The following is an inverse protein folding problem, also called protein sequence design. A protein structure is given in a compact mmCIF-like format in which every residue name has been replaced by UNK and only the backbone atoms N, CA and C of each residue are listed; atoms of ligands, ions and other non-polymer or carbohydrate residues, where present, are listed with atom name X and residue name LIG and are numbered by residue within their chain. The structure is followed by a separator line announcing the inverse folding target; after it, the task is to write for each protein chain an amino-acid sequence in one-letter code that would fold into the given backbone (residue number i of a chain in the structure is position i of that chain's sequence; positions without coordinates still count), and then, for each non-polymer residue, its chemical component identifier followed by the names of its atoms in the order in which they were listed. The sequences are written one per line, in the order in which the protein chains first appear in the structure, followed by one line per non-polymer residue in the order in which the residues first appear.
data_IF_500231497232
#
_entry.id   IF_500231497232
#
_cell.length_a   1.000
_cell.length_b   1.000
_cell.length_c   1.000
_cell.angle_alpha   90.00
_cell.angle_beta   90.00
_cell.angle_gamma   90.00
#
_symmetry.space_group_name_H-M   'P 1'
#
loop_
_entity.id
_entity.type
_entity.pdbx_description
1 polymer ?
#
# COMPACT_ATOMS: atom_id res chain seq x y z
N UNK A 1 -31.05 -33.94 -3.77
CA UNK A 1 -29.86 -33.60 -3.77
C UNK A 1 -29.01 -32.75 -3.05
N UNK A 2 -28.54 -31.94 -2.28
CA UNK A 2 -27.82 -30.84 -1.77
C UNK A 2 -26.57 -30.96 -1.32
N UNK A 3 -25.96 -29.70 -1.41
CA UNK A 3 -24.62 -29.64 -1.35
C UNK A 3 -24.26 -28.46 -0.31
N UNK A 4 -23.16 -28.50 0.52
CA UNK A 4 -22.87 -26.80 1.06
C UNK A 4 -21.83 -26.33 0.21
N UNK A 5 -22.21 -25.15 -0.03
CA UNK A 5 -20.70 -24.67 -0.76
C UNK A 5 -19.96 -23.83 0.70
N UNK A 6 -18.63 -23.98 0.91
CA UNK A 6 -17.88 -23.23 2.28
C UNK A 6 -17.26 -22.38 1.88
N UNK A 7 -17.28 -20.65 1.91
CA UNK A 7 -16.08 -19.63 1.59
C UNK A 7 -15.57 -19.80 2.27
N UNK A 8 -14.01 -19.80 2.58
CA UNK A 8 -12.94 -19.41 3.33
C UNK A 8 -12.82 -17.87 2.48
N UNK A 9 -13.15 -16.86 3.21
CA UNK A 9 -12.77 -15.39 2.33
C UNK A 9 -11.15 -15.13 3.40
N UNK A 10 -10.34 -15.13 2.44
CA UNK A 10 -8.99 -14.91 3.05
C UNK A 10 -8.39 -13.17 2.29
N UNK A 11 -7.25 -13.01 3.13
CA UNK A 11 -6.58 -11.25 2.66
C UNK A 11 -5.39 -11.71 2.88
N UNK A 12 -4.22 -11.34 2.01
CA UNK A 12 -3.29 -11.44 2.29
C UNK A 12 -2.27 -10.55 3.42
N UNK A 13 -1.55 -11.03 4.41
CA UNK A 13 -0.79 -10.57 5.67
C UNK A 13 -0.16 -9.48 5.09
N UNK A 14 0.72 -10.01 4.19
CA UNK A 14 1.63 -8.40 3.06
C UNK A 14 0.76 -8.19 2.04
N UNK A 15 1.42 -6.78 1.97
CA UNK A 15 0.78 -6.23 0.70
C UNK A 15 1.43 -5.71 -0.21
N UNK A 16 2.48 -5.18 0.24
CA UNK A 16 4.01 -4.61 -0.35
C UNK A 16 4.62 -6.21 -1.09
N UNK A 17 4.52 -7.38 -0.50
CA UNK A 17 5.05 -8.77 -1.55
C UNK A 17 4.43 -9.72 -1.32
N UNK A 18 2.79 -9.67 -1.61
CA UNK A 18 2.35 -10.76 -1.48
C UNK A 18 2.93 -12.04 -2.24
N UNK A 19 3.49 -12.83 -1.83
CA UNK A 19 3.77 -14.26 -2.19
C UNK A 19 2.97 -14.86 -2.75
N UNK A 20 2.51 -15.19 -4.01
CA UNK A 20 1.82 -15.62 -4.72
C UNK A 20 1.45 -17.04 -4.28
N UNK A 21 0.55 -17.63 -3.25
CA UNK A 21 0.45 -18.64 -2.47
C UNK A 21 -0.74 -19.05 -3.48
N UNK A 22 -0.19 -19.76 -4.56
CA UNK A 22 -1.30 -20.32 -5.19
C UNK A 22 -1.87 -21.81 -4.37
N UNK A 23 -2.89 -22.17 -4.58
CA UNK A 23 -3.98 -22.83 -4.27
C UNK A 23 -4.68 -23.19 -5.14
N UNK A 24 -4.98 -24.47 -5.81
CA UNK A 24 -6.64 -24.85 -6.30
C UNK A 24 -7.50 -24.91 -5.43
N UNK A 25 -8.61 -24.57 -5.72
CA UNK A 25 -9.31 -25.14 -5.34
C UNK A 25 -10.08 -26.16 -5.69
N UNK A 26 -9.46 -27.35 -5.09
CA UNK A 26 -9.88 -29.34 -4.88
C UNK A 26 -11.30 -29.31 -3.88
N UNK A 27 -11.88 -28.36 -3.19
CA UNK A 27 -13.28 -29.03 -2.35
C UNK A 27 -12.70 -29.08 -1.23
N UNK A 28 -11.37 -29.60 -0.61
CA UNK A 28 -11.55 -29.90 0.27
C UNK A 28 -10.80 -28.92 1.60
N UNK A 29 -11.26 -29.22 2.56
CA UNK A 29 -10.75 -28.27 3.92
C UNK A 29 -9.89 -28.06 4.05
N UNK A 30 -8.54 -27.45 4.02
CA UNK A 30 -7.34 -27.34 4.58
C UNK A 30 -7.20 -27.34 5.92
N UNK A 31 -6.25 -28.49 6.34
CA UNK A 31 -5.88 -28.35 8.17
C UNK A 31 -4.82 -27.45 8.29
N UNK A 32 -5.02 -26.41 9.19
CA UNK A 32 -4.18 -25.61 9.67
C UNK A 32 -3.16 -25.67 10.28
N UNK A 33 -3.19 -27.09 11.41
CA UNK A 33 -2.27 -27.65 11.87
C UNK A 33 -1.00 -28.59 11.21
N UNK A 34 -1.42 -29.09 9.93
CA UNK A 34 -0.05 -30.32 9.27
C UNK A 34 0.38 -28.87 8.16
N UNK A 35 1.56 -28.52 8.63
CA UNK A 35 2.27 -27.86 7.25
C UNK A 35 2.88 -28.59 5.86
N UNK A 36 2.84 -30.23 5.84
CA UNK A 36 2.59 -30.79 5.02
C UNK A 36 1.56 -30.97 3.84
N UNK A 37 0.56 -30.47 4.48
CA UNK A 37 -0.82 -30.42 3.58
C UNK A 37 -0.57 -29.09 2.32
N UNK A 38 -1.52 -29.47 1.29
CA UNK A 38 -1.65 -28.34 -0.04
C UNK A 38 -2.82 -27.90 0.70
N UNK A 39 -2.19 -26.35 0.61
CA UNK A 39 -2.74 -24.96 1.15
C UNK A 39 -2.44 -24.89 2.84
N UNK A 40 -1.89 -24.99 3.64
CA UNK A 40 -1.04 -24.52 4.85
C UNK A 40 -0.39 -23.47 4.70
N UNK A 41 0.57 -23.10 3.46
CA UNK A 41 1.49 -22.01 2.97
C UNK A 41 -0.07 -20.83 2.75
N UNK A 42 -0.99 -21.19 2.45
CA UNK A 42 -2.22 -19.73 2.38
C UNK A 42 -2.34 -19.67 3.62
N UNK A 43 -3.12 -20.45 4.64
CA UNK A 43 -3.17 -20.15 5.95
C UNK A 43 -2.45 -19.56 6.41
N UNK A 44 -0.79 -19.64 6.69
CA UNK A 44 -0.42 -19.20 7.06
C UNK A 44 0.15 -17.50 6.76
N UNK A 45 0.03 -17.22 5.46
CA UNK A 45 0.04 -15.95 5.04
C UNK A 45 -0.59 -14.84 4.49
N UNK A 46 -2.07 -15.53 5.10
CA UNK A 46 -2.73 -15.01 4.53
C UNK A 46 -4.13 -14.97 6.58
N UNK A 47 -4.82 -13.93 6.52
CA UNK A 47 -6.14 -14.04 7.68
C UNK A 47 -7.60 -14.32 6.70
N UNK A 48 -8.64 -14.83 7.91
CA UNK A 48 -9.90 -14.15 7.40
C UNK A 48 -10.34 -12.88 7.50
N UNK A 49 -11.08 -12.49 6.03
CA UNK A 49 -11.79 -11.35 6.04
C UNK A 49 -12.87 -11.54 5.87
N UNK A 50 -13.31 -11.16 7.34
CA UNK A 50 -15.28 -10.82 7.59
C UNK A 50 -15.84 -9.58 7.03
N UNK A 51 -17.19 -9.52 6.71
CA UNK A 51 -18.03 -8.51 6.16
C UNK A 51 -17.86 -8.43 4.71
N UNK A 52 -17.46 -9.59 3.81
CA UNK A 52 -16.87 -9.50 2.26
C UNK A 52 -18.49 -10.42 1.61
N UNK A 53 -19.22 -9.64 1.10
CA UNK A 53 -20.57 -10.03 0.53
C UNK A 53 -20.25 -10.50 -1.16
N UNK A 54 -21.34 -11.54 -1.38
CA UNK A 54 -21.18 -12.43 -2.45
C UNK A 54 -22.84 -13.12 -2.98
N UNK A 55 -22.90 -12.72 -4.33
CA UNK A 55 -24.11 -13.16 -4.86
C UNK A 55 -23.98 -14.42 -5.22
N UNK A 56 -24.58 -15.33 -5.52
CA UNK A 56 -24.90 -16.95 -6.14
C UNK A 56 -25.99 -17.12 -7.08
N UNK A 57 -25.82 -17.16 -8.71
CA UNK A 57 -26.33 -17.12 -9.34
C UNK A 57 -26.58 -18.85 -9.67
N UNK A 58 -27.68 -19.45 -10.07
CA UNK A 58 -28.23 -20.60 -10.97
C UNK A 58 -27.45 -20.17 -12.02
N UNK A 59 -26.32 -21.17 -12.66
CA UNK A 59 -25.54 -20.53 -13.68
C UNK A 59 -25.97 -22.11 -14.43
N UNK A 60 -26.88 -23.45 -14.31
CA UNK A 60 -27.08 -24.53 -15.01
C UNK A 60 -27.43 -24.21 -16.31
N UNK A 61 -28.05 -22.69 -16.78
CA UNK A 61 -28.39 -22.67 -18.01
C UNK A 61 -27.71 -22.77 -19.17
N UNK A 62 -25.82 -22.34 -18.41
CA UNK A 62 -24.78 -22.71 -19.18
C UNK A 62 -24.30 -23.78 -19.60
N UNK A 63 -24.88 -24.98 -19.10
CA UNK A 63 -24.67 -26.14 -19.28
C UNK A 63 -25.31 -26.85 -20.07
N UNK A 64 -24.21 -27.36 -21.32
CA UNK A 64 -25.13 -28.31 -22.18
C UNK A 64 -25.23 -30.14 -21.79
N UNK A 65 -26.25 -30.43 -22.52
CA UNK A 65 -26.43 -32.20 -21.88
C UNK A 65 -25.15 -32.93 -22.49
N UNK A 66 -24.73 -32.63 -23.69
CA UNK A 66 -23.39 -32.87 -23.83
C UNK A 66 -22.27 -32.79 -23.63
N UNK A 67 -21.65 -32.06 -22.93
CA UNK A 67 -20.52 -30.82 -22.71
C UNK A 67 -19.80 -32.18 -21.97
N UNK A 68 -18.65 -32.43 -22.23
CA UNK A 68 -17.05 -33.31 -21.86
C UNK A 68 -16.99 -33.02 -20.50
N UNK A 69 -15.79 -33.74 -19.45
CA UNK A 69 -14.77 -32.53 -18.66
C UNK A 69 -13.95 -31.70 -19.23
N UNK A 70 -13.87 -31.98 -20.39
CA UNK A 70 -12.65 -30.52 -20.77
C UNK A 70 -13.65 -29.77 -21.11
N UNK A 71 -14.72 -29.88 -21.84
CA UNK A 71 -15.80 -28.44 -21.74
C UNK A 71 -16.20 -27.57 -20.38
N UNK A 72 -16.38 -28.45 -19.60
CA UNK A 72 -16.40 -28.12 -18.55
C UNK A 72 -15.60 -27.07 -17.31
N UNK A 73 -14.40 -27.55 -17.86
CA UNK A 73 -13.41 -27.07 -16.88
C UNK A 73 -13.03 -25.87 -18.00
N UNK A 74 -12.90 -25.70 -19.81
CA UNK A 74 -12.62 -24.73 -20.14
C UNK A 74 -14.22 -23.33 -19.84
N UNK A 75 -15.30 -23.82 -19.49
CA UNK A 75 -15.92 -23.42 -19.16
C UNK A 75 -15.78 -22.33 -17.95
N UNK A 76 -15.36 -23.24 -16.61
CA UNK A 76 -15.04 -23.07 -15.44
C UNK A 76 -13.97 -21.44 -15.51
N UNK A 77 -12.96 -22.01 -16.88
CA UNK A 77 -11.82 -21.00 -16.92
C UNK A 77 -12.30 -20.11 -17.23
N UNK A 78 -13.49 -20.28 -18.35
CA UNK A 78 -13.68 -18.80 -18.87
C UNK A 78 -14.12 -17.66 -17.92
N UNK A 79 -15.10 -18.38 -16.59
CA UNK A 79 -15.60 -17.26 -15.80
C UNK A 79 -14.40 -16.89 -15.06
N UNK A 80 -13.65 -18.05 -14.55
CA UNK A 80 -12.67 -17.30 -13.91
C UNK A 80 -11.40 -16.32 -14.05
N UNK A 81 -11.34 -15.92 -15.30
CA UNK A 81 -10.92 -15.23 -16.31
C UNK A 81 -11.05 -13.96 -16.51
N UNK A 82 -12.97 -13.80 -16.11
CA UNK A 82 -13.58 -12.47 -16.20
C UNK A 82 -12.86 -11.82 -14.89
N UNK A 83 -13.26 -10.18 -15.38
CA UNK A 83 -13.02 -9.45 -14.08
C UNK A 83 -14.31 -9.62 -13.29
N UNK A 84 -14.58 -9.10 -12.15
CA UNK A 84 -16.07 -9.39 -11.13
C UNK A 84 -17.04 -8.13 -12.06
N UNK A 85 -16.32 -7.10 -12.34
CA UNK A 85 -17.10 -5.95 -12.89
C UNK A 85 -18.48 -7.24 -14.33
N UNK A 86 -17.55 -7.46 -14.82
CA UNK A 86 -17.74 -8.32 -16.44
C UNK A 86 -19.40 -9.27 -16.00
N UNK A 87 -18.28 -10.33 -15.32
CA UNK A 87 -19.05 -11.32 -14.23
C UNK A 87 -20.63 -11.11 -13.76
N UNK A 88 -20.30 -9.64 -12.93
CA UNK A 88 -21.50 -9.45 -12.41
C UNK A 88 -22.84 -8.64 -13.18
N UNK A 89 -21.92 -7.86 -14.35
CA UNK A 89 -22.57 -6.98 -15.13
C UNK A 89 -23.56 -8.49 -16.26
N UNK A 90 -23.03 -9.45 -16.55
CA UNK A 90 -23.37 -10.37 -17.09
C UNK A 90 -25.07 -11.81 -16.49
N UNK A 91 -24.32 -11.88 -15.24
CA UNK A 91 -24.91 -12.89 -14.18
C UNK A 91 -26.27 -12.16 -14.16
N UNK A 92 -26.36 -10.72 -13.25
CA UNK A 92 -27.61 -9.53 -13.22
C UNK A 92 -28.27 -9.72 -14.62
N UNK A 93 -27.80 -9.65 -15.66
CA UNK A 93 -28.81 -9.78 -17.08
C UNK A 93 -29.64 -11.17 -17.29
N UNK A 94 -28.84 -12.09 -16.87
CA UNK A 94 -28.52 -13.48 -17.52
C UNK A 94 -29.29 -14.69 -16.62
N UNK A 95 -28.76 -14.32 -15.18
CA UNK A 95 -28.99 -15.26 -14.21
C UNK A 95 -30.18 -15.04 -13.24
N UNK A 96 -30.55 -15.92 -12.35
CA UNK A 96 -31.21 -15.94 -11.12
C UNK A 96 -30.69 -15.93 -9.90
N UNK A 97 -30.71 -15.47 -8.63
CA UNK A 97 -30.25 -15.82 -7.61
C UNK A 97 -30.70 -17.30 -6.92
N UNK A 98 -29.70 -17.79 -6.62
CA UNK A 98 -30.12 -19.04 -6.01
C UNK A 98 -28.93 -19.83 -5.17
N UNK A 99 -29.38 -21.15 -4.26
CA UNK A 99 -28.85 -21.38 -3.02
C UNK A 99 -29.13 -20.59 -1.88
N UNK A 100 -29.50 -21.20 -0.37
CA UNK A 100 -29.62 -20.22 0.57
C UNK A 100 -28.25 -20.34 1.32
N UNK A 101 -28.10 -18.68 1.50
CA UNK A 101 -26.94 -18.08 2.00
C UNK A 101 -27.37 -17.63 3.36
N UNK A 102 -26.67 -17.10 3.86
CA UNK A 102 -26.90 -16.48 5.83
C UNK A 102 -27.56 -15.15 5.76
N UNK A 103 -27.32 -14.35 4.54
CA UNK A 103 -28.26 -13.05 4.10
C UNK A 103 -29.30 -13.30 3.33
N UNK A 104 -29.60 -14.93 2.96
CA UNK A 104 -30.95 -14.71 1.78
C UNK A 104 -30.17 -15.64 1.31
N UNK A 105 -31.34 -15.46 0.02
CA UNK A 105 -31.03 -16.61 -0.96
C UNK A 105 -30.24 -15.88 -2.32
N UNK A 106 -29.18 -16.42 -2.43
CA UNK A 106 -28.12 -16.17 -3.23
C UNK A 106 -27.27 -14.85 -2.94
N UNK A 107 -27.62 -14.78 -1.32
CA UNK A 107 -26.67 -14.07 -0.63
C UNK A 107 -25.78 -14.51 0.53
N UNK A 108 -24.35 -14.27 0.64
CA UNK A 108 -23.51 -14.48 1.26
C UNK A 108 -22.75 -13.47 2.25
N UNK A 109 -22.42 -12.98 3.21
CA UNK A 109 -21.59 -12.46 4.22
C UNK A 109 -20.73 -13.05 4.49
N UNK A 110 -19.60 -12.55 4.87
CA UNK A 110 -18.69 -13.28 5.52
C UNK A 110 -18.61 -12.97 6.94
N UNK A 111 -18.53 -14.22 8.19
CA UNK A 111 -18.34 -13.56 9.58
C UNK A 111 -17.62 -14.48 10.45
N UNK A 112 -17.23 -14.59 11.37
CA UNK A 112 -16.55 -15.66 12.64
C UNK A 112 -17.70 -16.89 12.07
N UNK A 113 -17.10 -17.76 12.20
CA UNK A 113 -17.83 -19.41 11.78
C UNK A 113 -17.20 -20.02 13.49
N UNK A 114 -17.93 -19.70 14.64
CA UNK A 114 -17.35 -20.50 15.97
C UNK A 114 -17.29 -22.25 15.62
N UNK A 115 -17.61 -23.09 14.89
CA UNK A 115 -17.45 -24.01 14.90
C UNK A 115 -16.24 -24.87 14.16
N UNK A 116 -15.76 -23.62 13.43
CA UNK A 116 -14.33 -23.44 13.02
C UNK A 116 -13.56 -23.09 13.69
N UNK A 117 -13.83 -21.79 14.31
CA UNK A 117 -12.82 -20.96 14.95
C UNK A 117 -11.93 -19.80 14.39
N UNK A 118 -12.74 -20.13 12.68
CA UNK A 118 -12.11 -19.29 12.05
C UNK A 118 -13.29 -17.93 11.10
N UNK A 119 -12.43 -16.54 11.05
CA UNK A 119 -13.06 -15.49 10.22
C UNK A 119 -12.70 -15.97 9.05
N UNK A 120 -13.64 -14.81 8.48
CA UNK A 120 -14.31 -15.17 6.63
C UNK A 120 -14.77 -16.04 6.18
N UNK A 121 -15.84 -16.67 6.81
CA UNK A 121 -16.68 -17.92 6.43
C UNK A 121 -17.80 -17.11 6.31
N UNK A 122 -18.55 -17.88 5.17
CA UNK A 122 -19.31 -17.78 4.01
C UNK A 122 -20.20 -19.02 3.55
N UNK A 123 -21.24 -19.43 3.62
CA UNK A 123 -21.73 -20.94 3.45
C UNK A 123 -23.21 -20.61 2.90
N UNK A 124 -23.45 -21.30 1.40
CA UNK A 124 -24.51 -21.46 1.01
C UNK A 124 -24.54 -23.10 0.68
N UNK A 125 -26.23 -23.47 0.96
CA UNK A 125 -26.69 -24.55 0.47
C UNK A 125 -27.41 -24.73 -0.98
N UNK A 126 -27.07 -25.35 -1.85
CA UNK A 126 -27.70 -25.21 -3.13
C UNK A 126 -27.61 -27.16 -3.79
N UNK A 127 -28.94 -27.05 -4.60
CA UNK A 127 -29.16 -28.43 -5.37
C UNK A 127 -27.89 -28.51 -5.83
N UNK A 128 -27.89 -30.14 -5.90
CA UNK A 128 -26.79 -30.34 -7.00
C UNK A 128 -27.36 -31.71 -8.18
N UNK A 129 -28.60 -31.33 -8.15
CA UNK A 129 -29.12 -32.55 -9.08
C UNK A 129 -29.17 -33.85 -9.42
N UNK A 130 -29.15 -34.66 -10.07
CA UNK A 130 -29.17 -36.28 -9.90
C UNK A 130 -28.24 -36.81 -10.97
N UNK A 131 -27.90 -36.04 -12.00
CA UNK A 131 -27.19 -36.27 -13.04
C UNK A 131 -25.49 -35.75 -13.20
N UNK A 132 -24.73 -35.86 -13.91
CA UNK A 132 -23.92 -35.56 -13.88
C UNK A 132 -23.86 -34.08 -14.74
N UNK A 133 -23.29 -32.73 -14.79
CA UNK A 133 -23.34 -31.65 -15.02
C UNK A 133 -24.37 -30.66 -15.58
N UNK A 134 -25.78 -31.44 -14.02
CA UNK A 134 -26.82 -31.03 -14.35
C UNK A 134 -27.27 -29.53 -13.39
N UNK A 135 -26.23 -29.00 -12.45
CA UNK A 135 -26.78 -28.29 -12.15
C UNK A 135 -25.00 -27.64 -11.45
N UNK A 136 -24.66 -25.82 -11.99
CA UNK A 136 -24.14 -24.68 -11.61
C UNK A 136 -24.19 -23.83 -10.95
N UNK A 137 -23.23 -23.34 -10.37
CA UNK A 137 -23.43 -21.96 -9.59
C UNK A 137 -22.42 -20.67 -9.66
N UNK A 138 -22.28 -19.76 -10.34
CA UNK A 138 -21.18 -18.51 -10.27
C UNK A 138 -21.41 -17.66 -9.21
N UNK A 139 -20.69 -17.80 -8.07
CA UNK A 139 -20.42 -17.13 -7.37
C UNK A 139 -19.30 -15.75 -7.37
N UNK A 140 -20.03 -14.61 -7.30
CA UNK A 140 -18.90 -13.29 -7.52
C UNK A 140 -19.20 -12.39 -6.04
N UNK A 141 -17.68 -12.07 -5.67
CA UNK A 141 -17.79 -11.36 -4.71
C UNK A 141 -18.62 -9.52 -5.17
N UNK A 142 -19.13 -8.78 -3.89
CA UNK A 142 -19.70 -7.81 -4.54
C UNK A 142 -19.04 -6.54 -3.99
N UNK A 143 -19.05 -6.72 -3.17
CA UNK A 143 -18.56 -5.39 -1.88
C UNK A 143 -17.93 -6.34 -0.56
N UNK A 144 -17.42 -5.17 0.34
CA UNK A 144 -17.18 -5.38 1.59
C UNK A 144 -18.10 -4.51 2.65
N UNK A 145 -18.33 -5.14 3.25
CA UNK A 145 -19.26 -4.16 5.01
C UNK A 145 -18.55 -2.90 5.06
N UNK A 146 -19.08 -1.71 4.36
CA UNK A 146 -18.39 -0.20 5.33
C UNK A 146 -17.64 -0.48 6.75
N UNK A 147 -17.58 -1.19 7.67
CA UNK A 147 -17.38 -1.37 9.39
C UNK A 147 -16.19 -2.29 8.99
N UNK A 148 -15.98 -3.17 8.16
CA UNK A 148 -14.56 -3.63 8.58
C UNK A 148 -13.41 -2.86 8.73
N UNK A 149 -13.62 -1.61 8.62
CA UNK A 149 -11.97 -0.53 8.24
C UNK A 149 -11.27 -0.88 7.49
N UNK A 150 -11.02 -1.93 6.66
CA UNK A 150 -10.29 -2.55 5.76
C UNK A 150 -10.69 -1.82 4.48
N UNK A 151 -9.56 -1.50 3.90
CA UNK A 151 -9.38 -0.72 2.30
C UNK A 151 -8.78 -2.41 1.60
N UNK A 152 -9.49 -3.03 0.54
CA UNK A 152 -9.14 -4.46 0.04
C UNK A 152 -9.09 -4.00 -1.67
N UNK A 153 -8.22 -4.41 -1.69
CA UNK A 153 -7.79 -3.94 -3.65
C UNK A 153 -8.72 -5.19 -4.35
N UNK A 154 -10.05 -4.92 -4.30
CA UNK A 154 -11.21 -6.03 -4.96
C UNK A 154 -11.09 -6.34 -6.00
N UNK A 155 -10.20 -5.56 -6.91
CA UNK A 155 -9.72 -5.73 -8.47
C UNK A 155 -8.65 -6.78 -8.64
N UNK A 156 -7.90 -6.62 -7.53
CA UNK A 156 -6.80 -7.31 -7.91
C UNK A 156 -6.26 -9.19 -7.71
N UNK A 157 -7.72 -9.61 -6.91
CA UNK A 157 -7.59 -10.97 -6.93
C UNK A 157 -8.97 -11.93 -6.20
N UNK A 158 -9.74 -11.12 -6.25
CA UNK A 158 -10.80 -12.12 -6.04
C UNK A 158 -11.30 -12.35 -7.84
N UNK A 159 -11.51 -13.68 -8.35
CA UNK A 159 -12.04 -14.16 -9.46
C UNK A 159 -13.34 -14.51 -9.14
N UNK A 160 -14.40 -14.14 -10.62
CA UNK A 160 -15.37 -15.08 -10.49
C UNK A 160 -15.30 -16.65 -10.29
N UNK A 161 -16.41 -17.31 -9.41
CA UNK A 161 -16.16 -18.83 -9.10
C UNK A 161 -17.71 -19.38 -9.87
N UNK A 162 -16.82 -20.16 -10.71
CA UNK A 162 -18.19 -21.23 -11.48
C UNK A 162 -17.38 -22.44 -10.92
N UNK A 163 -18.79 -23.20 -10.02
CA UNK A 163 -18.69 -24.40 -9.63
C UNK A 163 -19.94 -25.15 -10.12
N UNK A 164 -19.39 -26.50 -10.71
CA UNK A 164 -20.20 -27.29 -11.45
C UNK A 164 -20.43 -28.99 -10.81
N UNK A 165 -21.29 -29.19 -10.27
CA UNK A 165 -21.89 -30.20 -9.73
C UNK A 165 -21.64 -31.74 -10.73
N UNK A 166 -21.79 -32.71 -10.61
CA UNK A 166 -20.80 -33.18 -8.89
C UNK A 166 -19.46 -32.58 -8.93
N UNK A 167 -18.92 -32.37 -7.46
CA UNK A 167 -17.39 -31.68 -7.20
C UNK A 167 -17.27 -32.86 -6.68
N UNK A 168 -16.26 -33.76 -7.08
CA UNK A 168 -15.39 -35.00 -6.54
C UNK A 168 -14.60 -35.04 -5.78
N UNK A 169 -13.97 -35.52 -4.52
CA UNK A 169 -13.20 -35.94 -3.76
C UNK A 169 -11.89 -36.50 -4.60
N UNK A 170 -10.90 -35.49 -4.41
CA UNK A 170 -9.75 -35.93 -5.37
C UNK A 170 -9.22 -37.01 -4.98
N UNK A 171 -9.70 -37.73 -3.78
CA UNK A 171 -9.09 -38.94 -2.91
C UNK A 171 -9.95 -40.01 -3.01
N UNK A 172 -11.28 -39.90 -2.85
CA UNK A 172 -12.38 -40.99 -3.25
C UNK A 172 -12.55 -41.10 -4.55
N UNK A 173 -13.03 -40.00 -5.24
CA UNK A 173 -13.73 -40.04 -6.16
C UNK A 173 -15.08 -40.01 -6.25
N UNK A 174 -15.96 -40.28 -4.80
CA UNK A 174 -17.10 -39.92 -4.69
C UNK A 174 -17.33 -38.53 -5.03
N UNK A 175 -18.84 -38.30 -5.17
CA UNK A 175 -19.13 -36.69 -5.00
C UNK A 175 -19.54 -36.04 -3.76
N UNK A 176 -18.93 -35.04 -3.32
CA UNK A 176 -18.98 -34.19 -2.21
C UNK A 176 -20.06 -33.79 -1.68
N UNK A 177 -20.09 -33.39 -0.65
CA UNK A 177 -21.63 -33.24 -0.05
C UNK A 177 -21.14 -31.59 0.79
N UNK A 178 -19.85 -31.50 0.91
CA UNK A 178 -19.40 -29.85 1.19
C UNK A 178 -18.09 -29.79 0.29
N UNK A 179 -18.30 -28.50 -0.47
CA UNK A 179 -17.35 -28.27 -1.18
C UNK A 179 -16.66 -26.66 -0.56
N UNK A 180 -15.59 -26.93 -0.44
CA UNK A 180 -14.53 -25.82 0.47
C UNK A 180 -13.84 -24.92 -0.66
N UNK A 181 -14.14 -23.61 -0.66
CA UNK A 181 -13.37 -22.84 -1.28
C UNK A 181 -12.65 -21.60 -0.82
N UNK A 182 -11.26 -21.06 -1.24
CA UNK A 182 -10.95 -20.28 -0.48
C UNK A 182 -10.28 -18.65 -1.52
N UNK A 183 -11.40 -18.10 -1.41
CA UNK A 183 -11.18 -16.41 -2.71
C UNK A 183 -10.55 -15.88 -2.01
N UNK A 184 -9.40 -15.08 -2.34
CA UNK A 184 -8.16 -14.45 -1.71
C UNK A 184 -8.51 -12.99 -2.29
N UNK A 185 -8.74 -11.69 -1.48
CA UNK A 185 -8.28 -10.47 -1.79
C UNK A 185 -6.38 -9.80 -1.42
N UNK A 186 -6.19 -9.11 -2.23
CA UNK A 186 -4.74 -8.40 -1.78
C UNK A 186 -5.32 -7.16 -0.81
N UNK A 187 -4.92 -6.78 0.44
CA UNK A 187 -4.90 -5.65 0.82
C UNK A 187 -4.81 -4.64 -0.25
N UNK A 188 -5.88 -3.51 0.06
CA UNK A 188 -5.11 -2.30 -0.80
C UNK A 188 -5.01 -1.08 0.28
N UNK A 189 -3.35 -0.71 0.01
CA UNK A 189 -2.76 -0.06 0.96
C UNK A 189 -1.92 0.75 0.01
N UNK A 190 -1.90 2.36 0.84
CA UNK A 190 -1.12 3.31 -0.40
C UNK A 190 0.25 4.07 0.95
N UNK A 191 1.38 4.40 0.45
CA UNK A 191 2.55 4.71 1.27
C UNK A 191 2.39 6.45 1.30
N UNK A 192 2.04 7.01 1.63
CA UNK A 192 1.88 8.68 1.68
C UNK A 192 3.11 9.25 2.08
N UNK A 193 4.39 10.04 1.17
CA UNK A 193 5.08 10.86 1.39
C UNK A 193 5.52 12.13 0.41
N UNK A 194 5.92 13.11 1.08
CA UNK A 194 5.97 13.93 0.94
C UNK A 194 7.71 14.97 1.09
N UNK A 195 8.08 15.66 0.45
CA UNK A 195 9.52 16.65 0.45
C UNK A 195 8.94 17.86 1.18
N UNK A 196 9.61 18.29 2.15
CA UNK A 196 9.93 19.44 2.70
C UNK A 196 10.31 20.31 2.45
N UNK A 197 10.26 21.74 2.36
CA UNK A 197 10.97 22.96 1.95
C UNK A 197 11.06 23.91 2.68
N UNK A 198 12.04 24.53 2.44
CA UNK A 198 12.12 26.29 3.30
C UNK A 198 12.15 26.80 2.55
N UNK A 199 11.24 28.33 2.83
CA UNK A 199 11.26 28.84 1.50
C UNK A 199 11.51 30.19 2.14
N UNK A 200 12.70 31.42 1.74
CA UNK A 200 13.54 32.26 2.13
C UNK A 200 12.77 33.46 0.99
N UNK A 201 13.04 34.25 1.79
CA UNK A 201 12.54 36.34 1.57
C UNK A 201 13.01 36.36 -0.29
N UNK A 202 13.88 35.96 -0.32
CA UNK A 202 14.62 36.24 -1.87
C UNK A 202 13.80 35.11 -2.63
N UNK A 203 13.05 34.10 -2.23
CA UNK A 203 12.77 33.31 -3.17
C UNK A 203 13.00 31.80 -3.32
N UNK A 204 14.61 32.10 -2.90
CA UNK A 204 15.19 30.49 -3.34
C UNK A 204 14.76 29.45 -2.28
N UNK A 205 14.43 28.19 -2.55
CA UNK A 205 14.14 27.37 -1.38
C UNK A 205 14.81 26.35 -1.22
N UNK A 206 15.06 24.94 -0.12
CA UNK A 206 16.07 24.13 0.01
C UNK A 206 15.10 23.15 1.17
N UNK A 207 15.90 22.02 0.72
CA UNK A 207 15.07 21.06 1.94
C UNK A 207 15.12 21.27 3.86
N UNK A 208 14.17 20.24 4.07
CA UNK A 208 13.89 20.95 5.20
C UNK A 208 14.05 19.72 6.14
N UNK A 209 15.16 19.31 6.94
CA UNK A 209 15.83 18.15 8.10
C UNK A 209 14.81 18.52 9.03
N UNK A 210 14.17 17.33 9.96
CA UNK A 210 14.01 17.86 11.45
C UNK A 210 12.48 18.05 11.50
N UNK A 211 11.51 18.58 10.73
CA UNK A 211 10.21 19.03 11.03
C UNK A 211 9.82 17.33 11.43
N UNK A 212 8.72 17.38 12.93
CA UNK A 212 8.57 16.57 13.12
C UNK A 212 6.92 16.47 12.82
N UNK A 213 6.62 15.56 12.22
CA UNK A 213 5.03 15.36 11.84
C UNK A 213 4.22 14.36 12.37
N UNK A 214 2.88 14.24 12.78
CA UNK A 214 2.01 12.80 12.82
C UNK A 214 1.19 12.61 12.61
N UNK A 215 0.24 11.80 11.82
CA UNK A 215 -0.84 11.54 10.55
C UNK A 215 -1.93 11.45 11.80
N UNK A 216 -2.87 11.96 11.69
CA UNK A 216 -4.32 11.97 11.98
C UNK A 216 -5.41 11.92 10.85
N UNK A 217 -6.17 10.97 11.57
CA UNK A 217 -7.81 10.95 10.57
C UNK A 217 -9.13 12.04 11.81
N UNK A 218 -9.86 12.37 11.10
CA UNK A 218 -11.17 12.69 11.84
C UNK A 218 -12.54 11.67 11.53
N UNK A 219 -12.62 11.26 13.03
CA UNK A 219 -13.66 10.23 13.02
C UNK A 219 -14.94 11.05 13.73
N UNK A 220 -16.30 11.41 13.40
CA UNK A 220 -16.98 12.21 14.30
C UNK A 220 -16.93 13.22 14.82
N UNK A 221 -16.19 13.86 13.95
CA UNK A 221 -15.69 15.37 14.46
C UNK A 221 -14.40 15.19 15.26
N UNK A 222 -13.97 14.06 16.04
CA UNK A 222 -12.98 13.68 16.65
C UNK A 222 -11.44 13.61 16.12
N UNK A 223 -10.42 14.28 16.27
CA UNK A 223 -8.71 13.82 15.54
C UNK A 223 -8.57 12.83 16.15
N UNK A 224 -8.32 11.82 15.53
CA UNK A 224 -7.71 10.38 16.28
C UNK A 224 -6.13 10.37 14.85
N UNK A 225 -5.28 10.25 15.89
CA UNK A 225 -3.96 10.09 15.55
C UNK A 225 -3.26 8.59 15.38
N UNK A 226 -2.48 8.15 14.32
CA UNK A 226 -1.89 6.69 13.76
C UNK A 226 -0.93 6.73 15.10
N UNK A 227 -1.25 5.52 15.76
CA UNK A 227 -0.68 4.65 16.61
C UNK A 227 0.61 4.31 16.35
N UNK A 228 1.76 3.93 17.11
CA UNK A 228 3.05 3.45 16.76
C UNK A 228 3.25 2.32 16.75
N UNK A 229 2.29 1.09 17.40
CA UNK A 229 2.01 -0.29 17.26
C UNK A 229 2.30 -0.36 15.72
N UNK A 230 2.87 -1.62 15.35
CA UNK A 230 2.71 -2.31 14.47
C UNK A 230 1.87 -2.47 13.63
N UNK A 231 1.76 -2.21 12.46
CA UNK A 231 0.37 -2.65 11.59
C UNK A 231 -0.18 -3.87 11.61
N UNK A 232 -0.72 -4.59 12.50
CA UNK A 232 -1.81 -6.09 12.20
C UNK A 232 -2.59 -6.51 11.58
N UNK A 233 -2.84 -6.69 10.30
CA UNK A 233 -3.42 -7.66 9.59
C UNK A 233 -4.40 -6.45 9.39
N UNK A 234 -3.27 -5.64 8.16
CA UNK A 234 -3.65 -4.30 7.04
C UNK A 234 -4.63 -2.98 8.30
N UNK A 235 -4.45 -3.22 9.51
CA UNK A 235 -5.39 -2.39 10.44
C UNK A 235 -4.27 -1.46 10.98
N UNK A 236 -4.54 -0.09 11.14
CA UNK A 236 -4.25 0.92 11.70
C UNK A 236 -4.66 0.90 12.96
N UNK A 237 -3.84 0.90 14.39
CA UNK A 237 -4.52 1.54 15.39
C UNK A 237 -4.68 2.99 15.39
N UNK A 238 -5.68 3.63 16.05
CA UNK A 238 -5.69 5.08 16.22
C UNK A 238 -6.20 5.66 17.64
N UNK A 239 -5.38 6.58 17.97
CA UNK A 239 -5.65 6.90 19.45
C UNK A 239 -5.83 8.61 19.88
N UNK A 240 -6.62 9.17 20.74
CA UNK A 240 -7.13 10.27 20.44
C UNK A 240 -5.74 10.79 22.05
N UNK A 241 -5.25 11.91 21.87
CA UNK A 241 -4.26 12.88 22.09
C UNK A 241 -4.53 14.14 21.97
N UNK A 242 -4.07 15.10 23.37
CA UNK A 242 -4.22 16.51 23.28
C UNK A 242 -3.17 17.07 23.35
N UNK A 243 -1.88 15.63 23.15
CA UNK A 243 -0.33 16.41 23.31
C UNK A 243 -0.24 15.45 22.33
N UNK A 244 0.13 15.51 20.70
CA UNK A 244 0.66 14.42 20.21
C UNK A 244 1.99 14.18 19.74
N UNK A 245 3.07 15.52 20.24
CA UNK A 245 4.25 15.76 20.20
C UNK A 245 4.64 14.84 21.11
N UNK A 246 4.37 14.89 22.81
CA UNK A 246 5.00 14.36 23.69
C UNK A 246 4.00 12.85 23.99
N UNK A 247 3.13 12.80 23.45
CA UNK A 247 2.45 10.93 23.65
C UNK A 247 3.41 9.90 22.58
N UNK A 248 3.86 8.98 23.99
CA UNK A 248 4.75 8.16 22.90
C UNK A 248 3.74 7.13 22.58
N UNK A 249 2.44 7.14 22.62
CA UNK A 249 1.79 6.28 21.65
C UNK A 249 1.54 6.96 20.23
N UNK A 250 1.52 8.28 19.87
CA UNK A 250 1.37 8.70 18.76
C UNK A 250 2.45 8.56 17.81
N UNK A 251 2.90 8.33 16.27
CA UNK A 251 3.83 7.78 15.86
C UNK A 251 4.46 9.03 15.00
N UNK A 252 5.53 9.52 15.01
CA UNK A 252 6.24 10.34 14.54
C UNK A 252 6.89 9.94 13.35
N UNK A 253 6.85 11.35 11.98
CA UNK A 253 7.50 10.97 11.27
C UNK A 253 8.50 12.62 11.00
N UNK A 254 9.75 12.10 11.11
CA UNK A 254 10.63 13.15 10.94
C UNK A 254 11.11 13.48 9.23
N UNK A 255 11.26 14.90 9.06
CA UNK A 255 12.05 15.46 7.70
C UNK A 255 13.40 14.55 7.38
N UNK A 256 13.54 13.69 6.72
CA UNK A 256 15.51 13.58 6.55
C UNK A 256 16.16 14.50 6.06
N UNK A 257 17.19 14.34 5.32
CA UNK A 257 18.49 15.38 4.71
C UNK A 257 17.95 15.61 3.62
N UNK A 258 17.23 14.82 3.15
CA UNK A 258 16.69 15.33 1.77
C UNK A 258 15.60 15.70 1.65
N UNK A 259 14.63 16.14 2.92
CA UNK A 259 13.61 16.91 3.56
C UNK A 259 11.96 15.65 3.45
N UNK A 260 12.91 14.35 3.43
CA UNK A 260 11.46 13.61 2.52
C UNK A 260 10.80 13.17 4.26
N UNK A 261 9.53 13.44 4.25
CA UNK A 261 8.38 12.60 5.08
C UNK A 261 7.93 11.78 4.45
N UNK A 262 8.39 10.20 5.43
CA UNK A 262 8.10 9.08 4.52
C UNK A 262 7.10 8.21 5.86
N UNK A 263 6.40 7.85 5.32
CA UNK A 263 5.39 6.63 6.26
C UNK A 263 6.27 5.77 6.73
N UNK A 264 7.08 5.16 5.38
CA UNK A 264 8.11 3.95 5.76
C UNK A 264 7.69 2.78 6.01
N UNK A 265 7.83 1.87 6.81
CA UNK A 265 6.77 0.82 7.24
C UNK A 265 5.46 0.76 7.54
N UNK A 266 4.54 2.49 7.44
CA UNK A 266 3.72 2.65 7.75
C UNK A 266 2.63 2.97 6.40
N UNK A 267 1.80 1.87 6.23
CA UNK A 267 0.66 1.85 4.94
C UNK A 267 -0.69 2.72 5.60
N UNK A 268 -1.35 3.24 4.60
CA UNK A 268 -2.91 3.80 4.70
C UNK A 268 -3.55 3.31 3.88
N UNK A 269 -4.82 3.01 4.17
CA UNK A 269 -5.72 2.50 3.70
C UNK A 269 -6.63 3.74 2.92
N UNK A 270 -7.28 3.17 1.69
CA UNK A 270 -8.28 4.63 1.40
C UNK A 270 -9.38 5.37 2.58
N UNK A 271 -8.97 6.87 2.05
CA UNK A 271 -9.93 7.61 2.82
C UNK A 271 -8.66 9.23 2.51
N UNK A 272 -9.10 10.08 3.60
CA UNK A 272 -8.78 11.37 3.76
C UNK A 272 -7.80 11.14 5.16
N UNK A 273 -6.81 11.88 5.11
CA UNK A 273 -5.90 11.80 6.54
C UNK A 273 -5.45 13.29 6.40
N UNK A 274 -4.14 13.41 7.20
CA UNK A 274 -3.71 14.69 7.13
C UNK A 274 -2.41 14.23 8.23
N UNK A 275 -1.47 14.81 7.20
CA UNK A 275 0.19 15.42 8.38
C UNK A 275 -0.31 16.31 8.67
N UNK A 276 0.09 16.31 10.35
CA UNK A 276 0.21 17.68 10.84
C UNK A 276 1.37 17.52 11.42
N UNK A 277 2.20 18.91 11.05
CA UNK A 277 3.63 19.35 11.78
C UNK A 277 3.41 19.90 12.76
N UNK A 278 3.88 18.89 14.07
CA UNK A 278 3.97 19.32 15.19
C UNK A 278 5.40 20.13 16.17
N UNK A 279 6.42 20.03 15.00
CA UNK A 279 7.10 20.64 15.14
C UNK A 279 7.98 21.05 14.04
N UNK A 280 8.16 22.84 13.52
CA UNK A 280 8.66 23.14 12.55
C UNK A 280 10.41 23.23 12.67
N UNK A 281 10.93 23.42 11.33
CA UNK A 281 12.71 23.24 11.60
C UNK A 281 12.93 24.91 12.16
N UNK A 282 13.96 25.11 13.11
CA UNK A 282 14.20 26.44 13.40
C UNK A 282 14.28 27.56 11.94
N UNK A 283 13.85 28.69 12.54
CA UNK A 283 13.89 29.53 11.12
C UNK A 283 12.84 29.68 10.18
N UNK A 284 11.96 28.49 10.38
CA UNK A 284 10.82 28.30 9.50
C UNK A 284 9.72 28.47 10.47
N UNK A 285 8.40 29.65 10.11
CA UNK A 285 7.14 29.46 10.40
C UNK A 285 6.75 28.26 10.40
N UNK A 286 5.58 27.40 11.42
CA UNK A 286 4.91 26.52 11.53
C UNK A 286 3.61 26.95 11.45
N UNK A 287 3.06 27.18 9.72
CA UNK A 287 1.65 27.81 9.12
C UNK A 287 0.39 26.92 9.70
N UNK A 288 -0.45 27.84 9.58
CA UNK A 288 -1.55 27.00 9.71
C UNK A 288 -1.92 25.81 8.46
N UNK A 289 -1.15 26.18 7.25
CA UNK A 289 -1.28 24.88 6.26
C UNK A 289 -0.03 23.91 6.12
N UNK A 290 0.73 24.04 6.92
CA UNK A 290 1.26 22.80 7.48
C UNK A 290 0.72 22.07 8.44
N UNK A 291 0.61 22.72 9.32
CA UNK A 291 -0.45 21.71 10.48
C UNK A 291 -1.79 20.77 10.18
N UNK A 292 -2.16 21.16 8.72
CA UNK A 292 -2.87 20.25 8.09
C UNK A 292 -2.75 19.77 6.62
N UNK A 293 -1.28 19.25 6.60
CA UNK A 293 -1.26 18.93 5.19
C UNK A 293 -2.50 17.59 4.60
N UNK A 294 -3.16 17.60 3.84
CA UNK A 294 -4.37 16.67 3.51
C UNK A 294 -3.54 15.62 2.80
N UNK A 295 -4.16 14.52 3.09
CA UNK A 295 -3.90 13.30 2.08
C UNK A 295 -5.02 12.75 1.83
N UNK A 296 -4.61 12.30 0.38
CA UNK A 296 -6.25 11.70 -0.26
C UNK A 296 -5.72 10.89 -0.75
N UNK A 297 -6.41 9.20 -0.26
CA UNK A 297 -5.91 8.16 -0.97
C UNK A 297 -7.58 7.61 -1.57
N UNK A 298 -7.20 7.32 -3.10
CA UNK A 298 -8.46 6.60 -3.82
C UNK A 298 -8.70 5.19 -3.08
N UNK A 299 -9.75 4.81 -3.90
CA UNK A 299 -10.18 3.33 -2.99
C UNK A 299 -9.68 2.14 -3.99
N UNK A 300 -8.61 2.43 -4.96
CA UNK A 300 -8.42 1.74 -6.34
C UNK A 300 -6.96 2.31 -6.50
N UNK A 301 -6.21 1.53 -7.40
CA UNK A 301 -5.05 2.01 -7.96
C UNK A 301 -5.51 2.32 -9.17
N UNK A 302 -6.34 1.69 -10.01
CA UNK A 302 -6.82 2.41 -11.21
C UNK A 302 -8.44 2.95 -11.28
N UNK A 303 -8.68 3.80 -11.97
CA UNK A 303 -10.15 3.78 -11.97
C UNK A 303 -10.60 2.86 -13.39
N UNK A 304 -12.06 2.97 -13.72
CA UNK A 304 -12.55 2.49 -14.53
C UNK A 304 -12.34 2.05 -16.00
N UNK A 305 -11.32 3.08 -16.22
CA UNK A 305 -11.09 3.63 -17.92
C UNK A 305 -9.64 3.49 -17.89
N UNK A 306 -8.62 2.16 -16.77
CA UNK A 306 -7.72 1.33 -16.84
C UNK A 306 -6.57 3.20 -15.85
N UNK A 307 -7.07 4.05 -15.87
CA UNK A 307 -6.34 5.55 -15.46
C UNK A 307 -5.64 5.12 -14.32
N UNK A 308 -4.73 5.40 -13.71
CA UNK A 308 -3.49 5.12 -12.73
C UNK A 308 -4.48 6.40 -11.76
N UNK A 309 -4.50 5.98 -10.23
CA UNK A 309 -5.26 6.65 -9.49
C UNK A 309 -4.23 6.75 -8.47
N UNK A 310 -3.68 8.44 -8.35
CA UNK A 310 -2.40 8.78 -7.39
C UNK A 310 -3.27 9.09 -6.35
N UNK A 311 -2.03 8.71 -5.28
CA UNK A 311 -2.42 9.51 -3.68
C UNK A 311 -2.43 11.37 -3.73
N UNK A 312 -2.79 12.42 -3.14
CA UNK A 312 -3.15 13.50 -3.65
C UNK A 312 -1.97 13.41 -1.72
N UNK A 313 -1.56 14.46 -2.04
CA UNK A 313 -0.90 15.50 -1.12
C UNK A 313 -0.99 16.92 -1.08
N UNK A 314 -1.63 17.62 -0.49
CA UNK A 314 -2.22 18.55 -0.56
C UNK A 314 -2.83 19.31 -1.67
N UNK A 315 -3.59 18.29 -2.48
CA UNK A 315 -3.88 18.11 -4.03
C UNK A 315 -3.12 17.94 -5.09
N UNK A 316 -1.90 17.96 -4.80
CA UNK A 316 -0.55 17.04 -5.47
C UNK A 316 -0.20 15.70 -5.94
N UNK A 317 -0.69 15.37 -7.15
CA UNK A 317 0.05 13.91 -7.12
C UNK A 317 1.03 13.36 -7.05
N UNK A 318 0.79 12.32 -6.01
CA UNK A 318 2.37 11.78 -5.52
C UNK A 318 2.15 10.38 -6.52
N UNK A 319 3.99 10.67 -7.08
CA UNK A 319 4.23 9.11 -7.53
C UNK A 319 4.92 8.32 -6.64
N UNK A 320 3.97 7.02 -6.72
CA UNK A 320 4.19 5.69 -6.27
C UNK A 320 4.57 4.39 -6.80
N UNK A 321 5.27 3.51 -6.78
CA UNK A 321 5.61 1.74 -6.67
C UNK A 321 4.20 0.99 -6.33
N UNK A 322 3.79 0.23 -6.47
CA UNK A 322 3.56 -0.99 -5.67
C UNK A 322 4.36 -1.52 -4.43
N UNK A 323 5.63 -1.85 -4.14
CA UNK A 323 6.13 -1.98 -2.85
C UNK A 323 6.14 -0.42 -2.20
N UNK A 324 5.50 0.40 -2.10
CA UNK A 324 5.40 1.67 -1.28
C UNK A 324 6.94 2.41 -1.13
N UNK A 325 8.01 1.60 -1.86
CA UNK A 325 9.24 2.47 -2.00
C UNK A 325 9.70 3.28 -2.43
N UNK A 326 10.06 4.77 -1.49
CA UNK A 326 10.61 5.68 -2.65
C UNK A 326 11.73 5.45 -2.77
N UNK A 327 11.90 5.82 -4.06
CA UNK A 327 13.28 5.74 -4.77
C UNK A 327 14.07 6.45 -5.01
N UNK A 328 15.52 6.64 -5.40
CA UNK A 328 16.45 7.54 -4.99
C UNK A 328 16.03 8.63 -6.28
N UNK A 329 15.52 8.03 -7.87
CA UNK A 329 14.63 9.39 -8.40
C UNK A 329 13.77 9.68 -8.34
N UNK A 330 12.58 9.31 -7.52
CA UNK A 330 11.69 10.09 -6.51
C UNK A 330 12.42 11.25 -5.18
N UNK A 331 13.73 10.71 -5.00
CA UNK A 331 13.81 11.47 -3.90
C UNK A 331 14.72 12.72 -4.74
N UNK A 332 15.46 12.52 -5.74
CA UNK A 332 16.04 13.13 -6.19
C UNK A 332 15.36 14.54 -7.28
N UNK A 333 13.75 14.02 -7.85
CA UNK A 333 12.59 15.26 -8.31
C UNK A 333 11.94 15.89 -6.93
N UNK A 334 11.80 14.88 -5.72
CA UNK A 334 11.60 15.68 -4.90
C UNK A 334 10.21 16.66 -4.41
N UNK A 335 9.35 15.32 -5.09
CA UNK A 335 7.93 15.51 -5.14
C UNK A 335 6.72 14.75 -5.26
N UNK A 336 5.69 15.34 -4.14
CA UNK A 336 5.03 16.45 -3.65
C UNK A 336 5.99 17.12 -2.99
N UNK A 337 5.53 18.99 -3.09
CA UNK A 337 6.47 19.41 -2.18
C UNK A 337 5.72 20.52 -1.31
N UNK A 338 5.76 20.39 -0.22
CA UNK A 338 5.10 21.15 1.43
C UNK A 338 6.00 22.15 1.36
N UNK A 339 5.77 23.70 1.35
CA UNK A 339 6.84 24.50 1.86
C UNK A 339 6.70 25.41 3.27
N UNK A 340 7.09 25.22 4.07
CA UNK A 340 7.32 26.61 4.91
C UNK A 340 8.08 28.05 5.09
N UNK A 341 7.95 29.08 5.11
CA UNK A 341 8.18 30.09 4.77
C UNK A 341 8.94 30.57 6.23
N UNK A 342 10.13 31.15 6.11
CA UNK A 342 11.22 31.41 6.77
C UNK A 342 10.46 32.81 7.53
N UNK A 343 10.79 32.76 9.36
CA UNK A 343 10.19 33.63 10.13
C UNK A 343 9.89 35.10 10.02
N UNK A 344 9.28 36.14 9.47
CA UNK A 344 8.98 37.08 9.55
C UNK A 344 9.17 37.88 10.62
N UNK A 345 9.55 37.29 11.79
CA UNK A 345 10.05 37.89 13.07
C UNK A 345 11.66 38.49 13.06
N UNK A 346 12.42 37.13 12.09
CA UNK A 346 13.82 37.06 11.95
C UNK A 346 14.51 38.77 11.36
N UNK A 347 13.96 39.40 10.48
CA UNK A 347 14.01 40.64 9.48
C UNK A 347 13.86 42.15 10.57
N UNK A 348 14.62 41.83 11.83
CA UNK A 348 14.65 43.38 12.36
C UNK A 348 15.84 43.07 13.90
N UNK A 349 16.84 43.06 13.50
CA UNK A 349 18.13 43.53 13.98
C UNK A 349 19.33 43.90 13.34
N UNK A 350 19.91 44.21 12.07
CA UNK A 350 20.71 44.66 12.34
C UNK A 350 20.98 46.43 12.37
N UNK A 351 21.08 46.33 12.87
CA UNK A 351 21.10 48.30 13.31
C UNK A 351 22.71 48.27 12.36
N UNK A 352 22.41 49.36 11.98
CA UNK A 352 23.31 50.35 10.88
C UNK A 352 24.12 51.18 12.39
N UNK A 353 24.92 50.94 12.74
CA UNK A 353 26.08 51.98 13.40
C UNK A 353 26.14 53.04 12.99
N UNK A 354 25.57 54.37 13.34
CA UNK A 354 25.54 55.55 13.43
C UNK A 354 27.20 56.23 13.58
N UNK A 355 27.69 57.03 13.01
CA UNK A 355 29.06 56.90 13.02
C UNK A 355 29.48 58.80 13.85
N UNK A 356 30.85 58.22 15.23
CA UNK A 356 31.11 59.65 15.99
C UNK A 356 31.38 60.16 14.87
N UNK A 357 31.15 61.65 15.11
CA UNK A 357 32.18 62.77 14.89
C UNK A 357 33.47 63.14 16.03
N UNK A 358 34.57 63.59 15.41
CA UNK A 358 35.62 64.12 16.26
C UNK A 358 37.09 63.52 16.02
N UNK A 359 37.94 64.60 15.20
CA UNK A 359 39.02 65.03 15.54
C UNK A 359 40.24 64.05 15.55
N UNK A 360 40.96 64.05 13.63
CA UNK A 360 42.41 64.22 13.66
C UNK A 360 43.39 63.80 14.34
N UNK A 361 44.14 62.88 13.78
CA UNK A 361 45.53 63.04 13.54
C UNK A 361 46.00 62.45 12.36
N UNK A 362 47.61 62.87 12.36
CA UNK A 362 48.00 62.66 10.60
C UNK A 362 49.16 61.59 10.27
N UNK A 363 49.23 61.51 8.82
CA UNK A 363 50.75 60.53 8.00
C UNK A 363 50.60 58.94 8.62
N UNK A 364 50.78 58.35 7.32
CA UNK A 364 51.53 57.92 6.45
C UNK A 364 50.91 57.31 5.04
N UNK A 365 50.77 57.42 4.01
CA UNK A 365 51.13 56.22 3.07
C UNK A 365 52.38 56.21 1.88
N UNK A 366 52.75 55.20 1.24
CA UNK A 366 52.78 54.99 0.19
C UNK A 366 52.45 53.63 -0.45
N UNK A 367 52.10 53.34 -1.53
CA UNK A 367 51.96 53.17 -3.15
C UNK A 367 51.83 52.14 -3.50
N UNK A 368 51.08 51.76 -4.64
CA UNK A 368 51.13 50.69 -5.55
C UNK A 368 49.33 50.37 -5.75
N UNK A 369 48.68 50.64 -6.29
CA UNK A 369 48.74 50.35 -7.94
C UNK A 369 48.01 49.09 -8.51
N UNK A 370 46.87 49.37 -9.24
CA UNK A 370 46.53 48.43 -10.59
C UNK A 370 45.77 46.96 -10.39
N UNK A 371 44.33 47.26 -11.19
CA UNK A 371 43.75 46.04 -11.34
C UNK A 371 43.19 44.99 -10.64
N UNK A 372 41.72 44.82 -11.40
CA UNK A 372 41.15 43.87 -12.01
C UNK A 372 41.82 41.98 -11.90
N UNK A 373 40.53 41.39 -10.56
CA UNK A 373 40.66 39.57 -11.70
C UNK A 373 40.45 38.65 -10.44
N UNK A 374 39.96 37.74 -10.33
CA UNK A 374 39.17 36.65 -9.79
C UNK A 374 40.07 35.94 -9.18
N UNK A 375 40.16 35.55 -8.41
CA UNK A 375 40.21 34.08 -7.55
C UNK A 375 40.15 33.54 -5.96
N UNK A 376 39.70 33.72 -5.11
CA UNK A 376 40.00 32.98 -3.86
C UNK A 376 40.81 31.20 -4.13
N UNK A 377 41.45 31.54 -3.04
CA UNK A 377 42.61 30.00 -3.42
C UNK A 377 41.88 28.82 -2.58
N UNK A 378 42.43 27.85 -2.59
CA UNK A 378 41.84 26.49 -2.38
C UNK A 378 42.61 26.75 -0.65
N UNK A 379 41.82 25.74 0.11
CA UNK A 379 42.04 25.15 1.51
C UNK A 379 41.12 24.24 1.43
N UNK A 380 41.47 22.77 1.21
CA UNK A 380 41.06 21.76 2.08
C UNK A 380 41.56 20.86 1.84
N UNK A 381 42.71 20.23 2.02
CA UNK A 381 43.57 19.23 1.35
C UNK A 381 43.09 17.85 2.39
N UNK A 382 41.55 17.86 2.80
CA UNK A 382 41.15 16.68 3.46
C UNK A 382 40.61 15.54 2.31
N UNK A 383 39.97 16.49 1.24
CA UNK A 383 39.47 16.04 0.49
C UNK A 383 40.28 14.79 -0.92
N UNK A 384 41.40 15.08 -1.18
CA UNK A 384 42.34 14.14 -1.68
C UNK A 384 42.80 12.55 -1.34
N UNK A 385 42.86 12.64 0.01
CA UNK A 385 42.84 10.95 0.35
C UNK A 385 41.51 9.83 0.15
N UNK A 386 40.49 10.85 -0.07
CA UNK A 386 39.42 10.11 -0.01
C UNK A 386 38.79 9.54 -1.46
N UNK A 387 39.42 10.59 -2.54
CA UNK A 387 38.91 10.12 -3.77
C UNK A 387 40.47 9.09 -4.19
N UNK A 388 41.32 9.36 -4.03
CA UNK A 388 42.76 8.30 -3.77
C UNK A 388 41.93 6.75 -3.34
N UNK A 389 41.92 6.99 -2.39
CA UNK A 389 40.93 5.52 -1.44
C UNK A 389 39.62 5.40 -2.17
N UNK A 390 38.62 6.00 -2.88
CA UNK A 390 37.79 5.68 -3.81
C UNK A 390 38.00 4.72 -5.21
N UNK A 391 39.57 5.64 -5.63
CA UNK A 391 39.89 4.88 -6.95
C UNK A 391 40.95 3.35 -6.63
N UNK A 392 41.19 3.46 -5.59
CA UNK A 392 42.06 2.37 -4.96
C UNK A 392 41.24 1.27 -5.01
N UNK A 393 40.06 1.25 -4.45
CA UNK A 393 38.90 0.10 -4.66
C UNK A 393 37.97 -0.01 -5.56
N UNK A 394 37.77 0.80 -6.85
CA UNK A 394 37.35 0.45 -8.03
C UNK A 394 38.35 -0.17 -8.74
N UNK A 395 39.24 0.17 -8.67
CA UNK A 395 40.73 -0.52 -9.06
C UNK A 395 41.13 -1.98 -8.90
N UNK A 396 41.05 -2.27 -7.38
CA UNK A 396 40.95 -3.87 -6.77
C UNK A 396 39.71 -4.54 -7.12
N UNK A 397 38.26 -3.83 -7.05
CA UNK A 397 37.13 -4.66 -7.65
C UNK A 397 37.27 -4.71 -9.06
N UNK A 398 37.37 -3.88 -10.07
CA UNK A 398 37.73 -4.74 -11.41
C UNK A 398 39.14 -5.57 -11.79
N UNK A 399 40.19 -5.40 -10.81
CA UNK A 399 40.78 -6.79 -10.81
C UNK A 399 40.39 -7.81 -10.17
N UNK A 400 39.57 -8.23 -9.40
CA UNK A 400 38.92 -9.46 -8.88
C UNK A 400 38.09 -9.74 -9.54
N UNK A 401 36.48 -8.91 -10.37
CA UNK A 401 35.76 -9.48 -11.46
C UNK A 401 36.52 -9.77 -12.47
N UNK A 402 38.03 -9.23 -13.07
CA UNK A 402 38.58 -9.97 -14.47
C UNK A 402 38.93 -11.60 -14.11
N UNK A 403 39.53 -11.69 -12.48
CA UNK A 403 40.27 -12.66 -12.20
C UNK A 403 39.47 -13.85 -12.43
N UNK A 404 37.94 -13.44 -11.86
CA UNK A 404 36.94 -14.58 -11.78
C UNK A 404 36.64 -14.72 -13.03
N UNK A 405 36.51 -14.06 -14.01
CA UNK A 405 35.81 -14.31 -15.09
C UNK A 405 37.05 -15.25 -15.82
N UNK A 406 38.82 -15.46 -15.50
CA UNK A 406 39.63 -16.19 -16.48
C UNK A 406 40.13 -17.32 -15.58
N UNK A 407 39.31 -17.53 -14.35
CA UNK A 407 38.82 -18.49 -13.62
C UNK A 407 37.71 -19.78 -14.25
N UNK A 408 36.97 -18.86 -14.68
CA UNK A 408 35.95 -19.26 -15.42
C UNK A 408 36.19 -20.39 -17.08
N UNK A 409 37.17 -19.43 -17.96
CA UNK A 409 37.28 -19.68 -19.00
C UNK A 409 38.82 -20.33 -19.25
N UNK A 410 39.49 -21.43 -18.37
CA UNK A 410 40.24 -22.36 -18.92
C UNK A 410 40.00 -23.73 -18.53
N UNK A 411 39.43 -24.67 -19.75
CA UNK A 411 39.04 -25.84 -19.78
C UNK A 411 39.50 -26.82 -18.73
#
# INVERSE_FOLDING_TARGET
NTAEIVLHKRIYRDVRQPEDVWYDNDGQIIDPENPDEAGYKLLSKTSGLNGANFEVYDASSLLKSDMTPDDVQALIEKYQNMTRKQALKFARANLQLAGQGNKGLGLINTATDKNLGEDGIGRVTVDTGQGSFEKAYLLIETALDFSTNLNVDMERKSSPMLIVFPVKDPTSGDPMSTVHLYPKNVGYVRDPYFFKFGVHPDGTSRRLAGAIFAIYRIVDGQKLYLDLSPATDLKNKWVASTDALHDDRVNKFVSDKDGLVNTGERFLSAGTYYFEELQSVPGYELDEKSRAIKIEIPDSWLDDDDNYRYVLIDGQPMKENIGGIVTPEMISIGNPRVYNYTDRSSTSSESDPTPPTGQSDQLDKPTGAGATGYLPAMSDWQNLSLVLIGIGLLTLATYFLIKHKKARNHP
#
